data_IF_550620369072
#
_entry.id   IF_550620369072
#
_cell.length_a   1.000
_cell.length_b   1.000
_cell.length_c   1.000
_cell.angle_alpha   90.00
_cell.angle_beta   90.00
_cell.angle_gamma   90.00
#
_symmetry.space_group_name_H-M   'P 1'
#
loop_
_entity.id
_entity.type
_entity.pdbx_description
1 polymer ?
#
# COMPACT_ATOMS: atom_id res chain seq x y z
N UNK A 1 15.87 54.20 47.26
CA UNK A 1 16.01 52.91 46.95
C UNK A 1 15.21 52.48 46.66
N UNK A 2 13.61 52.35 47.14
CA UNK A 2 12.59 51.80 46.34
C UNK A 2 11.89 51.86 45.32
N UNK A 3 12.04 53.03 44.60
CA UNK A 3 11.62 52.94 42.93
C UNK A 3 12.06 51.83 42.60
N UNK A 4 13.34 51.09 42.87
CA UNK A 4 14.01 50.01 41.84
C UNK A 4 13.29 48.50 42.42
N UNK A 5 12.66 48.43 42.82
CA UNK A 5 12.32 47.33 43.89
C UNK A 5 10.90 46.98 42.74
N UNK A 6 10.04 48.31 42.77
CA UNK A 6 8.75 48.36 42.52
C UNK A 6 9.00 48.37 41.13
N UNK A 7 9.81 49.16 40.47
CA UNK A 7 10.03 48.22 39.26
C UNK A 7 10.21 47.09 38.67
N UNK A 8 11.25 46.61 39.22
CA UNK A 8 11.61 45.20 38.78
C UNK A 8 11.04 44.07 39.54
N UNK A 9 9.69 44.37 40.35
CA UNK A 9 8.60 43.72 40.64
C UNK A 9 7.46 43.88 39.40
N UNK A 10 7.69 44.99 38.87
CA UNK A 10 6.52 45.05 37.54
C UNK A 10 7.05 44.59 36.66
N UNK A 11 8.15 44.67 36.17
CA UNK A 11 8.86 43.83 35.06
C UNK A 11 8.53 42.25 35.16
N UNK A 12 8.87 41.52 36.29
CA UNK A 12 8.83 40.19 36.56
C UNK A 12 7.31 40.12 36.29
N UNK A 13 6.81 40.36 37.08
CA UNK A 13 4.72 40.11 36.92
C UNK A 13 4.24 40.34 35.79
N UNK A 14 4.89 41.94 34.49
CA UNK A 14 4.57 41.52 32.89
C UNK A 14 5.08 40.26 32.50
N UNK A 15 6.75 39.69 32.84
CA UNK A 15 6.95 38.87 32.24
C UNK A 15 6.47 37.38 32.06
N UNK A 16 5.84 37.30 33.68
CA UNK A 16 5.25 36.29 33.76
C UNK A 16 3.78 36.06 33.18
N UNK A 17 2.83 37.23 33.23
CA UNK A 17 1.68 37.77 32.06
C UNK A 17 1.63 37.12 30.88
N UNK A 18 3.25 37.80 30.54
CA UNK A 18 3.19 37.33 28.72
C UNK A 18 3.24 35.97 28.46
N UNK A 19 4.52 34.96 29.75
CA UNK A 19 4.33 34.07 28.82
C UNK A 19 2.82 32.92 29.29
N UNK A 20 2.22 33.77 30.01
CA UNK A 20 0.89 33.00 30.21
C UNK A 20 0.26 33.13 29.07
N UNK A 21 0.01 34.00 27.88
CA UNK A 21 -0.58 34.74 26.95
C UNK A 21 0.30 33.72 25.79
N UNK A 22 0.96 33.08 26.06
CA UNK A 22 2.17 32.11 24.71
C UNK A 22 1.88 30.68 24.79
N UNK A 23 1.42 30.33 26.29
CA UNK A 23 1.36 29.35 26.16
C UNK A 23 -0.38 28.91 26.18
N UNK A 24 -1.10 30.23 25.99
CA UNK A 24 -2.53 29.94 25.67
C UNK A 24 -2.84 29.92 24.21
N UNK A 25 -1.68 29.81 23.44
CA UNK A 25 -1.32 30.26 21.65
C UNK A 25 -0.98 28.94 21.39
N UNK A 26 -0.14 27.92 22.42
CA UNK A 26 0.96 26.56 22.06
C UNK A 26 -0.16 25.67 22.41
N UNK A 27 -1.44 26.19 23.23
CA UNK A 27 -2.26 24.78 23.56
C UNK A 27 -3.01 24.38 22.58
N UNK A 28 -3.81 25.43 21.57
CA UNK A 28 -4.28 25.57 20.57
C UNK A 28 -3.78 25.41 19.28
N UNK A 29 -3.59 24.43 18.44
CA UNK A 29 -3.21 24.26 17.30
C UNK A 29 -3.44 24.99 16.09
N UNK A 30 -3.76 26.27 16.54
CA UNK A 30 -4.22 27.23 15.13
C UNK A 30 -2.88 28.22 14.97
N UNK A 31 -1.75 28.02 14.06
CA UNK A 31 -1.75 28.34 13.12
C UNK A 31 -2.69 29.05 12.02
N UNK A 32 -2.76 30.45 11.28
CA UNK A 32 -2.90 31.08 10.31
C UNK A 32 -4.55 30.82 10.14
N UNK A 33 -4.86 32.48 10.32
CA UNK A 33 -6.12 32.48 9.48
C UNK A 33 -5.47 32.00 7.35
N UNK A 34 -6.62 30.70 7.47
CA UNK A 34 -6.24 30.67 6.11
C UNK A 34 -6.72 28.80 6.38
N UNK A 35 -7.76 28.59 5.66
CA UNK A 35 -8.51 27.17 5.47
C UNK A 35 -7.98 25.82 5.28
N UNK A 36 -7.32 25.29 6.43
CA UNK A 36 -7.30 23.71 5.97
C UNK A 36 -6.15 23.08 6.98
N UNK A 37 -6.23 22.33 7.63
CA UNK A 37 -5.37 21.69 8.24
C UNK A 37 -4.98 20.49 6.99
N UNK A 38 -3.65 20.50 6.85
CA UNK A 38 -3.01 20.15 5.49
C UNK A 38 -3.98 18.43 5.18
N UNK A 39 -5.08 18.83 4.04
CA UNK A 39 -5.39 18.07 3.48
C UNK A 39 -5.15 17.20 2.71
N UNK A 40 -5.58 15.92 3.44
CA UNK A 40 -4.34 14.65 2.42
C UNK A 40 -4.26 14.89 0.91
N UNK A 41 -3.49 14.95 0.23
CA UNK A 41 -3.08 15.22 -1.32
C UNK A 41 -4.46 15.10 -2.29
N UNK A 42 -5.25 15.73 -2.59
CA UNK A 42 -6.52 15.09 -3.23
C UNK A 42 -6.34 13.66 -4.15
N UNK A 43 -6.91 12.64 -3.79
CA UNK A 43 -7.01 11.51 -4.73
C UNK A 43 -6.88 11.79 -6.45
N UNK A 44 -6.16 11.20 -6.72
CA UNK A 44 -6.19 11.34 -8.42
C UNK A 44 -7.28 11.48 -8.65
N UNK A 45 -8.28 12.43 -9.47
CA UNK A 45 -9.88 11.76 -10.08
C UNK A 45 -9.90 12.75 -11.06
N UNK A 46 -10.50 11.66 -11.90
CA UNK A 46 -10.69 11.38 -13.57
C UNK A 46 -11.27 12.74 -13.67
N UNK A 47 -11.05 13.63 -13.50
CA UNK A 47 -11.63 15.47 -13.63
C UNK A 47 -11.74 15.75 -14.87
N UNK A 48 -10.55 15.38 -16.04
CA UNK A 48 -11.04 15.29 -17.48
C UNK A 48 -11.16 13.92 -18.18
N UNK A 49 -12.04 12.97 -17.63
CA UNK A 49 -12.19 11.45 -18.34
C UNK A 49 -10.77 10.71 -18.37
N UNK A 50 -11.43 9.30 -18.45
CA UNK A 50 -9.92 8.38 -19.44
C UNK A 50 -10.53 8.56 -20.61
N UNK A 51 -9.15 7.80 -21.30
CA UNK A 51 -9.41 7.74 -22.38
C UNK A 51 -10.14 6.42 -23.01
N UNK A 52 -10.48 6.35 -24.72
CA UNK A 52 -10.78 4.87 -25.18
C UNK A 52 -10.34 3.41 -24.30
N UNK A 53 -11.41 2.93 -23.43
CA UNK A 53 -10.66 1.25 -23.27
C UNK A 53 -10.29 1.80 -21.85
N UNK A 54 -10.10 2.59 -21.10
CA UNK A 54 -10.43 2.85 -19.64
C UNK A 54 -11.71 3.64 -18.57
N UNK A 55 -11.44 3.23 -17.80
CA UNK A 55 -12.73 3.28 -16.97
C UNK A 55 -11.92 4.60 -15.38
N UNK A 56 -12.32 4.85 -14.72
CA UNK A 56 -12.08 5.94 -13.75
C UNK A 56 -12.46 4.87 -12.55
N UNK A 57 -11.01 4.67 -11.89
CA UNK A 57 -10.98 3.96 -10.47
C UNK A 57 -10.55 4.93 -9.10
N UNK A 58 -10.57 4.40 -7.96
CA UNK A 58 -10.16 5.22 -6.88
C UNK A 58 -8.53 5.78 -7.42
N UNK A 59 -7.87 5.17 -7.83
CA UNK A 59 -6.04 5.97 -8.09
C UNK A 59 -6.04 6.56 -9.15
N UNK A 60 -7.27 6.45 -10.06
CA UNK A 60 -7.26 7.61 -11.37
C UNK A 60 -7.64 5.99 -12.66
N UNK A 61 -7.08 6.86 -14.02
CA UNK A 61 -8.03 5.80 -15.08
C UNK A 61 -7.05 4.07 -14.81
N UNK A 62 -8.05 3.50 -15.20
CA UNK A 62 -7.36 1.80 -15.07
C UNK A 62 -8.18 1.14 -16.37
N UNK A 63 -7.32 0.49 -17.06
CA UNK A 63 -7.42 -0.20 -18.60
C UNK A 63 -8.62 -1.23 -18.19
N UNK A 64 -9.90 -1.45 -19.10
CA UNK A 64 -10.64 -2.17 -19.30
C UNK A 64 -10.67 -3.28 -20.10
N UNK A 65 -9.50 -3.72 -20.40
CA UNK A 65 -9.21 -4.84 -21.40
C UNK A 65 -9.36 -6.08 -20.84
N UNK A 66 -9.35 -5.98 -19.68
CA UNK A 66 -10.03 -7.55 -18.83
C UNK A 66 -11.03 -7.72 -18.66
N UNK A 67 -12.19 -6.34 -18.41
CA UNK A 67 -13.42 -6.44 -17.90
C UNK A 67 -14.52 -6.68 -19.10
N UNK A 68 -13.51 -6.29 -20.53
CA UNK A 68 -15.03 -7.13 -21.12
C UNK A 68 -14.57 -8.12 -21.70
N UNK A 69 -13.30 -9.21 -21.19
CA UNK A 69 -13.37 -10.62 -21.60
C UNK A 69 -13.93 -11.49 -20.21
N UNK A 70 -13.80 -10.88 -18.90
CA UNK A 70 -15.12 -11.19 -18.44
C UNK A 70 -16.71 -11.58 -18.37
N UNK A 71 -17.65 -10.52 -19.42
CA UNK A 71 -18.72 -10.05 -19.93
C UNK A 71 -18.80 -10.45 -21.08
N UNK A 72 -18.28 -11.18 -22.26
CA UNK A 72 -18.55 -12.17 -23.54
C UNK A 72 -17.91 -13.30 -23.07
N UNK A 73 -19.04 -14.09 -22.75
CA UNK A 73 -18.77 -15.48 -22.96
C UNK A 73 -18.52 -15.68 -24.65
N UNK A 74 -17.56 -15.51 -24.99
CA UNK A 74 -17.42 -15.70 -26.71
C UNK A 74 -15.88 -16.00 -26.77
N UNK A 75 -15.23 -16.68 -26.45
CA UNK A 75 -13.97 -17.32 -27.09
C UNK A 75 -14.12 -17.49 -28.06
N UNK A 76 -13.28 -17.28 -28.83
CA UNK A 76 -13.09 -17.79 -30.53
C UNK A 76 -12.10 -19.18 -29.66
N UNK A 77 -12.18 -20.32 -30.36
CA UNK A 77 -11.47 -21.43 -29.61
C UNK A 77 -10.94 -21.20 -31.26
N UNK A 78 -9.76 -20.89 -31.61
CA UNK A 78 -9.18 -21.12 -32.62
C UNK A 78 -8.59 -22.53 -32.10
N UNK A 79 -8.28 -23.77 -33.07
CA UNK A 79 -7.93 -25.10 -32.33
C UNK A 79 -6.26 -25.32 -31.86
N UNK A 80 -6.18 -25.37 -30.62
CA UNK A 80 -4.97 -25.73 -30.17
C UNK A 80 -5.56 -25.99 -28.36
N UNK A 81 -6.86 -26.30 -28.56
CA UNK A 81 -7.61 -26.62 -27.26
C UNK A 81 -7.60 -27.92 -26.29
N UNK A 82 -6.46 -28.18 -25.95
CA UNK A 82 -6.42 -28.78 -24.72
C UNK A 82 -5.43 -28.43 -23.54
N UNK A 83 -4.52 -27.54 -24.10
CA UNK A 83 -4.10 -27.10 -22.86
C UNK A 83 -3.85 -25.73 -22.21
N UNK A 84 -5.21 -24.77 -22.90
CA UNK A 84 -5.14 -23.43 -22.66
C UNK A 84 -6.22 -23.47 -21.13
N UNK A 85 -6.64 -24.33 -20.86
CA UNK A 85 -7.68 -24.21 -19.64
C UNK A 85 -6.69 -24.19 -18.21
N UNK A 86 -5.32 -24.98 -18.13
CA UNK A 86 -4.43 -25.18 -17.02
C UNK A 86 -3.18 -24.44 -17.20
N UNK A 87 -3.88 -22.60 -17.70
CA UNK A 87 -3.10 -21.87 -17.30
C UNK A 87 -1.95 -21.92 -16.22
N UNK A 88 -0.61 -22.54 -16.38
CA UNK A 88 -0.04 -22.25 -14.70
C UNK A 88 0.00 -20.75 -14.51
N UNK A 89 -0.96 -20.51 -13.38
CA UNK A 89 -0.78 -19.57 -12.50
C UNK A 89 0.36 -19.11 -11.71
N UNK A 90 1.77 -18.49 -12.03
CA UNK A 90 2.82 -18.42 -11.42
C UNK A 90 2.60 -17.51 -10.22
N UNK A 91 3.26 -18.04 -8.96
CA UNK A 91 2.88 -16.42 -8.33
C UNK A 91 3.04 -14.90 -9.07
N UNK A 92 3.40 -14.58 -9.70
CA UNK A 92 3.34 -13.37 -10.38
C UNK A 92 2.08 -13.31 -11.09
N UNK A 93 1.48 -14.44 -11.69
CA UNK A 93 0.26 -13.84 -12.47
C UNK A 93 -0.99 -13.65 -11.37
N UNK A 94 -0.99 -14.59 -10.24
CA UNK A 94 -1.76 -14.68 -9.17
C UNK A 94 -1.75 -13.20 -8.68
N UNK A 95 -0.87 -12.39 -8.21
CA UNK A 95 0.06 -11.22 -8.06
C UNK A 95 -0.92 -10.18 -8.94
N UNK A 96 -0.46 -10.12 -10.20
CA UNK A 96 -1.22 -9.09 -11.24
C UNK A 96 -2.60 -9.54 -11.77
N UNK A 97 -2.92 -10.99 -11.41
CA UNK A 97 -4.38 -10.87 -11.29
C UNK A 97 -5.40 -10.06 -10.17
N UNK A 98 -4.83 -10.15 -9.07
CA UNK A 98 -5.58 -9.32 -8.21
C UNK A 98 -5.37 -7.90 -7.99
N UNK A 99 -3.81 -7.49 -8.64
CA UNK A 99 -4.23 -5.85 -8.77
C UNK A 99 -5.16 -5.38 -10.15
N UNK A 100 -4.93 -6.13 -10.81
CA UNK A 100 -5.88 -5.75 -12.30
C UNK A 100 -7.52 -6.02 -11.37
N UNK A 101 -7.86 -7.00 -10.52
CA UNK A 101 -9.13 -6.96 -10.26
C UNK A 101 -9.59 -5.81 -8.88
N UNK A 102 -8.23 -5.48 -8.40
CA UNK A 102 -8.50 -4.04 -7.76
C UNK A 102 -8.68 -2.82 -8.23
N UNK A 103 -8.32 -2.75 -9.99
CA UNK A 103 -8.53 -1.82 -10.76
C UNK A 103 -7.01 -0.63 -10.55
N UNK A 104 -6.30 -1.70 -10.47
CA UNK A 104 -5.20 -0.61 -10.25
C UNK A 104 -4.90 -0.20 -11.64
N UNK A 105 -4.30 1.31 -11.82
CA UNK A 105 -3.79 1.89 -13.32
C UNK A 105 -2.29 1.46 -13.64
N UNK A 106 -2.31 1.59 -14.82
CA UNK A 106 -1.15 0.42 -15.61
C UNK A 106 0.54 1.16 -14.73
N UNK A 107 0.48 2.42 -14.65
CA UNK A 107 1.57 2.66 -13.92
C UNK A 107 1.68 2.12 -12.28
N UNK A 108 0.80 1.31 -11.53
CA UNK A 108 0.62 0.36 -10.81
C UNK A 108 1.19 -0.81 -10.75
N UNK A 109 0.41 -1.62 -12.30
CA UNK A 109 0.41 -2.84 -12.97
C UNK A 109 2.16 -2.97 -13.28
N UNK A 110 2.96 -2.26 -12.96
CA UNK A 110 4.42 -1.99 -13.22
C UNK A 110 5.15 -2.90 -11.81
N UNK A 111 4.60 -2.41 -10.75
CA UNK A 111 4.75 -3.44 -9.46
C UNK A 111 4.32 -4.22 -9.11
N UNK A 112 3.28 -5.16 -9.79
CA UNK A 112 2.54 -6.09 -9.73
C UNK A 112 3.30 -7.67 -9.81
N UNK A 113 4.28 -7.58 -9.44
CA UNK A 113 5.35 -8.65 -9.94
C UNK A 113 6.52 -8.85 -8.57
N UNK A 114 6.92 -9.83 -8.27
CA UNK A 114 7.50 -9.99 -6.94
C UNK A 114 9.19 -9.72 -7.47
N UNK A 115 8.94 -9.50 -8.84
CA UNK A 115 10.58 -8.73 -9.20
C UNK A 115 10.75 -7.21 -9.24
N UNK A 116 8.93 -6.91 -9.78
CA UNK A 116 9.33 -5.34 -10.09
C UNK A 116 8.60 -5.00 -7.88
N UNK A 117 7.97 -5.24 -7.26
CA UNK A 117 7.85 -4.69 -6.08
C UNK A 117 9.08 -4.97 -5.14
N UNK A 118 9.53 -4.19 -5.44
CA UNK A 118 10.97 -3.63 -4.48
C UNK A 118 11.02 -2.44 -3.51
N UNK A 119 11.64 -2.58 -2.72
CA UNK A 119 11.85 -1.29 -1.82
C UNK A 119 11.92 0.38 -2.53
N UNK A 120 12.79 0.36 -3.97
CA UNK A 120 12.82 1.38 -4.16
C UNK A 120 11.43 1.74 -4.67
N UNK A 121 10.62 0.97 -5.97
CA UNK A 121 9.41 1.17 -6.32
C UNK A 121 8.56 1.76 -5.51
N UNK A 122 8.52 1.05 -4.22
CA UNK A 122 7.61 1.54 -2.76
C UNK A 122 7.82 3.12 -2.32
N UNK A 123 9.07 3.17 -2.21
CA UNK A 123 10.26 4.60 -2.02
C UNK A 123 9.49 5.53 -2.78
N UNK A 124 9.62 5.56 -3.78
CA UNK A 124 9.07 6.15 -5.11
C UNK A 124 8.31 6.62 -5.20
N UNK A 125 6.88 5.44 -4.62
CA UNK A 125 5.31 6.14 -4.26
C UNK A 125 5.43 6.62 -3.50
N UNK A 126 6.04 6.92 -2.47
CA UNK A 126 6.08 7.41 -0.67
C UNK A 126 6.58 8.61 -1.37
N UNK A 127 7.59 9.04 -2.02
CA UNK A 127 7.75 10.24 -2.38
C UNK A 127 7.81 11.32 -3.46
N UNK A 128 6.60 10.33 -3.87
CA UNK A 128 5.29 10.84 -5.28
C UNK A 128 6.89 11.05 -6.27
N UNK A 129 7.35 10.22 -6.54
CA UNK A 129 8.67 10.19 -7.53
C UNK A 129 8.07 8.89 -8.70
N UNK A 130 7.20 8.56 -8.49
CA UNK A 130 6.57 7.26 -9.25
C UNK A 130 4.81 7.94 -9.72
N UNK A 131 5.19 7.45 -10.95
CA UNK A 131 3.61 7.91 -11.41
C UNK A 131 2.44 6.85 -10.94
N UNK A 132 2.80 5.74 -10.13
CA UNK A 132 1.83 5.25 -9.44
C UNK A 132 1.78 5.85 -7.99
N UNK A 133 0.49 6.63 -7.74
CA UNK A 133 0.45 6.74 -6.03
C UNK A 133 0.55 6.16 -5.14
N UNK A 134 0.85 6.74 -4.03
CA UNK A 134 1.01 5.62 -2.78
C UNK A 134 0.04 5.50 -2.54
N UNK A 135 -1.27 6.23 -2.20
CA UNK A 135 -2.43 5.49 -1.93
C UNK A 135 -2.83 3.89 -2.51
N UNK A 136 -2.37 3.65 -3.64
CA UNK A 136 -2.15 2.28 -4.31
C UNK A 136 -1.65 0.86 -3.56
N UNK A 137 -0.51 1.74 -2.51
CA UNK A 137 0.65 0.66 -2.16
C UNK A 137 0.39 -0.42 -1.10
N UNK A 138 -1.10 0.16 -0.80
CA UNK A 138 -2.07 -0.64 0.25
C UNK A 138 -2.79 -1.71 -0.65
N UNK A 139 -2.91 -1.74 -1.58
CA UNK A 139 -3.69 -2.69 -2.49
C UNK A 139 -2.46 -4.01 -2.66
N UNK A 140 -1.11 -2.97 -3.52
CA UNK A 140 -0.47 -3.93 -4.17
C UNK A 140 0.56 -4.80 -3.11
N UNK A 141 0.70 -3.98 -1.02
CA UNK A 141 0.36 -5.18 -0.61
C UNK A 141 -0.41 -6.24 -0.48
N UNK A 142 -1.36 -6.03 -0.06
CA UNK A 142 -2.97 -6.77 -0.22
C UNK A 142 -2.74 -8.24 -1.29
N UNK A 143 -2.27 -7.36 -2.47
CA UNK A 143 -2.20 -8.66 -3.27
C UNK A 143 -0.83 -9.69 -3.31
N UNK A 144 0.54 -8.92 -3.32
CA UNK A 144 1.66 -9.21 -2.72
C UNK A 144 1.28 -10.82 -1.87
N UNK A 145 0.88 -10.25 -0.92
CA UNK A 145 0.46 -10.71 0.63
C UNK A 145 -0.69 -12.08 0.02
N UNK A 146 -1.33 -12.15 -0.91
CA UNK A 146 -2.80 -13.12 -1.15
C UNK A 146 -3.59 -12.64 -0.36
N UNK A 147 -4.27 -11.50 1.05
CA UNK A 147 -4.87 -11.15 1.52
C UNK A 147 -4.96 -11.99 3.28
N UNK A 148 -3.39 -12.42 3.36
CA UNK A 148 -3.19 -13.46 4.28
C UNK A 148 -2.20 -13.03 5.61
N UNK A 149 -2.19 -13.39 6.60
CA UNK A 149 -1.07 -13.15 7.96
C UNK A 149 0.20 -13.77 7.84
N UNK A 150 1.30 -13.73 7.73
CA UNK A 150 2.85 -13.61 7.04
C UNK A 150 3.19 -13.55 8.80
N UNK A 151 2.88 -12.78 9.86
CA UNK A 151 3.47 -12.27 10.88
C UNK A 151 4.60 -13.20 11.35
N UNK A 152 4.14 -14.93 11.99
CA UNK A 152 5.66 -15.68 12.07
C UNK A 152 6.28 -16.18 11.07
N UNK A 153 5.95 -15.83 9.52
CA UNK A 153 7.72 -15.99 8.87
C UNK A 153 8.27 -14.63 8.92
N UNK A 154 7.21 -13.40 9.24
CA UNK A 154 7.69 -12.09 8.49
C UNK A 154 9.18 -12.09 10.40
N UNK A 155 8.45 -12.60 11.42
CA UNK A 155 8.84 -12.62 12.80
C UNK A 155 10.34 -13.07 12.69
N UNK A 156 10.01 -14.29 12.43
CA UNK A 156 11.51 -15.50 12.13
C UNK A 156 12.79 -14.66 11.15
N UNK A 157 11.87 -14.07 9.98
CA UNK A 157 12.79 -13.55 9.14
C UNK A 157 13.84 -12.15 9.66
N UNK A 158 13.30 -11.55 10.54
CA UNK A 158 13.70 -10.49 11.70
C UNK A 158 13.12 -9.13 10.88
N UNK A 159 11.67 -9.20 10.52
CA UNK A 159 11.58 -7.76 9.72
C UNK A 159 11.14 -6.79 11.69
N UNK A 160 11.08 -7.17 12.28
CA UNK A 160 10.97 -6.73 14.19
C UNK A 160 12.61 -6.03 14.06
N UNK A 161 13.85 -6.62 13.76
CA UNK A 161 14.32 -5.92 14.46
C UNK A 161 15.40 -4.32 13.76
N UNK A 162 14.23 -3.70 12.66
CA UNK A 162 14.42 -2.29 12.18
C UNK A 162 14.33 -1.62 13.31
N UNK A 163 14.13 -0.38 12.99
CA UNK A 163 14.20 0.89 13.80
C UNK A 163 12.52 0.84 14.59
N UNK A 164 11.58 0.78 13.93
CA UNK A 164 10.11 0.49 13.87
C UNK A 164 9.34 -0.38 14.85
N UNK A 165 10.68 -1.55 14.82
CA UNK A 165 9.87 -3.06 15.70
C UNK A 165 9.42 -3.46 15.73
N UNK A 166 8.26 -3.74 16.38
CA UNK A 166 7.12 -4.53 15.78
C UNK A 166 6.33 -3.89 15.29
N UNK A 167 5.54 -2.69 15.04
CA UNK A 167 5.07 -1.85 14.27
C UNK A 167 5.39 -2.10 12.77
N UNK A 168 5.90 -3.27 11.65
CA UNK A 168 6.39 -3.42 11.19
C UNK A 168 5.95 -4.83 10.10
N UNK A 169 5.49 -5.56 11.81
CA UNK A 169 4.19 -6.66 11.68
C UNK A 169 2.69 -6.47 11.06
N UNK A 170 2.60 -4.93 11.16
CA UNK A 170 1.35 -4.39 10.30
C UNK A 170 1.45 -4.80 8.83
N UNK A 171 2.27 -4.61 8.27
CA UNK A 171 3.02 -4.90 6.95
C UNK A 171 2.70 -6.19 6.70
N UNK A 172 3.07 -7.51 7.17
CA UNK A 172 2.75 -8.81 7.31
C UNK A 172 1.26 -9.29 7.33
N UNK A 173 0.40 -8.57 8.07
CA UNK A 173 -0.70 -9.01 8.25
C UNK A 173 -1.24 -8.34 7.23
N UNK A 174 -1.85 -8.59 6.48
CA UNK A 174 -2.31 -8.18 5.02
C UNK A 174 -4.01 -8.83 4.82
N UNK A 175 -4.68 -9.25 5.89
CA UNK A 175 -5.75 -9.70 6.01
C UNK A 175 -6.94 -8.43 6.18
N UNK A 176 -7.86 -9.04 5.37
CA UNK A 176 -9.46 -7.28 5.35
C UNK A 176 -9.72 -6.96 6.51
N UNK A 177 -9.85 -5.70 6.13
CA UNK A 177 -10.11 -5.27 7.34
C UNK A 177 -9.28 -4.29 8.30
N UNK A 178 -8.10 -4.60 8.57
CA UNK A 178 -7.29 -3.57 8.85
C UNK A 178 -6.30 -2.70 8.16
N UNK A 179 -7.17 -1.89 7.79
CA UNK A 179 -6.23 -0.46 6.87
C UNK A 179 -5.28 -0.25 7.82
N UNK A 180 -4.13 0.14 7.74
CA UNK A 180 -3.01 1.21 8.59
C UNK A 180 -3.28 2.49 7.75
N UNK A 181 -2.81 3.14 8.12
CA UNK A 181 -2.44 4.54 7.30
C UNK A 181 -0.97 4.86 7.41
N UNK A 182 -0.83 4.54 6.26
CA UNK A 182 1.50 4.58 6.48
C UNK A 182 1.45 5.86 6.62
N UNK A 183 1.96 6.51 7.43
CA UNK A 183 3.00 7.48 7.52
C UNK A 183 4.65 7.25 7.44
N UNK A 184 5.30 8.45 7.71
CA UNK A 184 6.66 8.38 7.53
C UNK A 184 7.15 7.11 8.59
N UNK A 185 6.81 7.46 10.20
CA UNK A 185 6.77 5.93 10.95
C UNK A 185 7.08 4.43 10.25
N UNK A 186 6.55 4.29 9.09
CA UNK A 186 7.20 2.43 8.78
C UNK A 186 8.02 2.59 7.66
N UNK A 187 8.54 3.53 7.12
CA UNK A 187 10.09 3.77 6.22
C UNK A 187 10.61 2.64 7.29
N UNK A 188 11.16 2.54 8.06
CA UNK A 188 12.64 2.07 8.65
C UNK A 188 11.96 0.27 8.05
N UNK A 189 10.50 0.20 8.38
CA UNK A 189 10.12 -1.35 8.08
C UNK A 189 10.94 -2.17 6.89
N UNK A 190 10.81 -1.05 5.65
CA UNK A 190 11.86 -1.01 4.28
C UNK A 190 12.79 -1.43 4.25
N UNK A 191 13.43 -1.53 5.24
CA UNK A 191 14.77 -1.72 5.33
C UNK A 191 14.95 -3.21 5.26
N UNK A 192 13.81 -4.48 5.66
CA UNK A 192 14.10 -5.01 5.80
C UNK A 192 13.07 -6.06 4.51
N UNK A 193 12.67 -4.63 3.90
CA UNK A 193 11.48 -5.41 2.42
C UNK A 193 11.58 -6.70 1.74
N UNK A 194 13.10 -6.85 1.26
CA UNK A 194 12.98 -8.50 1.08
C UNK A 194 12.94 -9.46 1.56
N UNK A 195 12.91 -9.50 2.82
CA UNK A 195 12.75 -10.09 4.27
C UNK A 195 11.40 -10.75 3.73
N UNK A 196 10.79 -9.45 3.91
CA UNK A 196 8.83 -9.46 3.62
C UNK A 196 8.90 -10.15 2.89
N UNK A 197 9.08 -9.54 1.76
CA UNK A 197 8.42 -9.81 -0.12
C UNK A 197 9.24 -11.59 -0.01
N UNK A 198 9.96 -11.92 0.37
CA UNK A 198 10.36 -13.37 0.76
C UNK A 198 9.06 -14.16 1.12
N UNK A 199 8.66 -13.97 2.76
CA UNK A 199 7.65 -14.64 3.14
C UNK A 199 6.48 -14.69 2.26
N UNK A 200 6.01 -13.63 1.47
CA UNK A 200 5.16 -13.81 0.64
C UNK A 200 4.63 -14.69 -0.57
N UNK A 201 6.40 -14.34 -0.99
CA UNK A 201 6.50 -15.17 -2.62
C UNK A 201 6.77 -16.92 -2.58
N UNK A 202 7.41 -17.24 -0.87
CA UNK A 202 7.09 -18.91 -0.32
C UNK A 202 5.44 -18.83 -0.23
N UNK A 203 5.18 -18.31 0.53
CA UNK A 203 3.47 -18.69 0.61
C UNK A 203 2.78 -19.24 -0.74
N UNK A 204 2.94 -17.82 -1.55
CA UNK A 204 2.28 -17.94 -2.74
C UNK A 204 2.30 -19.11 -3.94
N UNK A 205 4.18 -19.47 -3.93
CA UNK A 205 4.71 -20.33 -4.84
C UNK A 205 4.15 -22.06 -4.36
N UNK A 206 4.49 -22.41 -2.57
CA UNK A 206 3.46 -23.48 -1.77
C UNK A 206 2.40 -23.46 -2.41
N UNK A 207 1.22 -22.34 -2.52
CA UNK A 207 0.02 -22.49 -3.18
C UNK A 207 -0.14 -23.01 -4.43
N UNK A 208 0.77 -22.50 -5.41
CA UNK A 208 0.90 -22.75 -6.59
C UNK A 208 1.03 -24.17 -6.81
N UNK A 209 2.14 -24.52 -6.29
CA UNK A 209 2.39 -26.19 -6.11
C UNK A 209 1.20 -26.94 -5.50
N UNK A 210 0.70 -26.76 -4.31
CA UNK A 210 -0.75 -27.54 -4.44
C UNK A 210 -1.84 -27.62 -4.96
N UNK A 211 -1.88 -26.05 -5.97
CA UNK A 211 -3.10 -26.23 -6.39
C UNK A 211 -2.48 -27.17 -8.43
N UNK A 212 -1.71 -27.02 -9.23
CA UNK A 212 -1.02 -28.53 -10.03
C UNK A 212 -1.37 -29.44 -9.42
N UNK A 213 -0.67 -29.74 -8.29
CA UNK A 213 -1.32 -31.50 -7.80
C UNK A 213 -2.38 -31.44 -7.30
N UNK A 214 -3.70 -30.73 -7.20
CA UNK A 214 -4.84 -30.98 -7.37
C UNK A 214 -5.62 -31.52 -8.01
N UNK A 215 -4.90 -30.40 -9.46
CA UNK A 215 -5.46 -30.45 -10.98
C UNK A 215 -4.87 -31.62 -11.34
N UNK A 216 -3.68 -31.96 -11.56
CA UNK A 216 -2.91 -33.74 -11.62
C UNK A 216 -3.79 -34.31 -11.19
N UNK A 217 -3.91 -34.72 -9.37
CA UNK A 217 -4.97 -35.82 -9.23
C UNK A 217 -6.20 -35.75 -9.93
N UNK A 218 -7.00 -34.61 -10.00
CA UNK A 218 -8.52 -34.85 -10.41
C UNK A 218 -8.29 -35.50 -11.93
N UNK A 219 -7.37 -35.21 -12.46
CA UNK A 219 -6.92 -35.63 -14.51
C UNK A 219 -6.78 -37.29 -14.46
N UNK A 220 -6.80 -37.58 -13.22
CA UNK A 220 -6.69 -39.28 -13.04
C UNK A 220 -7.97 -39.97 -12.35
N UNK A 221 -8.74 -39.15 -11.67
CA UNK A 221 -10.06 -39.17 -11.48
C UNK A 221 -10.95 -39.72 -12.48
N UNK A 222 -10.51 -39.19 -13.91
CA UNK A 222 -11.48 -39.23 -14.69
C UNK A 222 -10.97 -40.51 -15.95
N UNK A 223 -9.70 -40.96 -15.33
CA UNK A 223 -9.60 -42.42 -15.99
C UNK A 223 -10.16 -43.80 -15.22
#
# INVERSE_FOLDING_TARGET
>A
MFANKTAIALIVVASTLAISLTNACLASGVCGGGSGCGVPPPQPSCGGGCSSGYSCGTYGCFSTKKARVASSLTLKIDDDEENSVKKALTPNDRFMECCKTRNLPDSCLAKCSYNAYTRNALQNMYFRTDSCPIAAAADIHYCAAEGKDHRDCCYRQGITTTLAGNKCLTFCDQRPGNVTQLDYTYMPCYDRFENMKQCFWQEANKAVIHQYKNDAADDKSLE
#
